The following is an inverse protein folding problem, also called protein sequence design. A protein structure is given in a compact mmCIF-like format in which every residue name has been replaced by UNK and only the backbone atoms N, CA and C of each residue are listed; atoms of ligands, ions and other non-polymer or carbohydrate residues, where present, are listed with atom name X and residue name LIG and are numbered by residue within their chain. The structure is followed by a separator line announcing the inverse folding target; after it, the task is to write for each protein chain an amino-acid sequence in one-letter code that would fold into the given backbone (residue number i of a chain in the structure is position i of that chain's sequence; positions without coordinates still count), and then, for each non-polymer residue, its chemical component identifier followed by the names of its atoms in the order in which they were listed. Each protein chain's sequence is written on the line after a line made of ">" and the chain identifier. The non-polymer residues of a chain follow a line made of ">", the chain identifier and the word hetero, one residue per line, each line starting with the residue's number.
data_IF_485674369564
#
_entry.id   IF_485674369564
#
_cell.length_a   1.000
_cell.length_b   1.000
_cell.length_c   1.000
_cell.angle_alpha   90.00
_cell.angle_beta   90.00
_cell.angle_gamma   90.00
#
_symmetry.space_group_name_H-M   'P 1'
#
loop_
_entity.id
_entity.type
_entity.pdbx_description
1 polymer ?
#
# COMPACT_ATOMS: atom_id res chain seq x y z
N UNK A 1 -68.14 15.62 17.51
CA UNK A 1 -68.49 14.71 16.95
C UNK A 1 -68.37 14.36 15.58
N UNK A 2 -66.95 13.86 15.00
CA UNK A 2 -67.14 11.90 15.12
C UNK A 2 -65.87 11.58 15.04
N UNK A 3 -65.34 10.32 15.53
CA UNK A 3 -64.44 9.57 15.99
C UNK A 3 -64.25 8.94 14.88
N UNK A 4 -63.32 8.95 13.52
CA UNK A 4 -62.70 7.76 13.55
C UNK A 4 -60.86 7.54 13.39
N UNK A 5 -60.22 6.86 14.24
CA UNK A 5 -60.37 5.70 14.35
C UNK A 5 -58.79 5.27 13.68
N UNK A 6 -57.88 5.39 14.06
CA UNK A 6 -56.63 4.58 13.63
C UNK A 6 -56.51 3.29 13.10
N UNK A 7 -56.29 2.62 11.61
CA UNK A 7 -56.07 1.71 11.37
C UNK A 7 -53.89 1.49 11.50
N UNK A 8 -53.92 0.75 12.11
CA UNK A 8 -52.46 0.37 12.08
C UNK A 8 -52.58 -0.90 11.15
N UNK A 9 -51.61 -0.70 9.64
CA UNK A 9 -51.58 -2.09 8.98
C UNK A 9 -49.61 -2.64 9.58
N UNK A 10 -49.52 -4.06 9.71
CA UNK A 10 -48.21 -4.37 10.67
C UNK A 10 -47.32 -4.58 9.14
N UNK A 11 -46.11 -4.80 9.44
CA UNK A 11 -44.80 -5.22 9.35
C UNK A 11 -44.80 -5.74 7.97
N UNK A 12 -44.01 -5.57 6.84
CA UNK A 12 -42.93 -6.31 6.58
C UNK A 12 -41.68 -5.46 6.28
N UNK A 13 -40.80 -5.81 7.15
CA UNK A 13 -39.34 -5.52 6.50
C UNK A 13 -38.64 -5.80 5.29
N UNK A 14 -38.86 -4.94 3.87
CA UNK A 14 -38.22 -5.21 2.85
C UNK A 14 -36.86 -3.98 3.02
N UNK A 15 -35.86 -4.65 3.97
CA UNK A 15 -34.67 -4.44 3.82
C UNK A 15 -34.36 -5.12 2.51
N UNK A 16 -33.60 -4.24 1.15
CA UNK A 16 -33.56 -4.52 0.11
C UNK A 16 -31.76 -5.31 0.51
N UNK A 17 -31.24 -6.25 0.17
CA UNK A 17 -29.93 -7.03 0.65
C UNK A 17 -28.81 -5.63 0.42
N UNK A 18 -28.50 -5.41 1.33
CA UNK A 18 -27.38 -4.50 1.61
C UNK A 18 -26.50 -4.62 0.83
N UNK A 19 -25.67 -4.14 -0.39
CA UNK A 19 -24.77 -4.48 -1.18
C UNK A 19 -23.76 -5.54 -0.30
N UNK A 20 -23.64 -6.98 -0.39
CA UNK A 20 -23.09 -7.92 0.44
C UNK A 20 -22.27 -7.38 0.96
N UNK A 21 -22.52 -7.88 2.25
CA UNK A 21 -20.86 -8.01 3.32
C UNK A 21 -19.64 -8.17 2.08
N UNK A 22 -18.94 -6.87 2.48
CA UNK A 22 -17.55 -6.92 1.65
C UNK A 22 -17.29 -8.16 2.66
N UNK A 23 -16.60 -9.03 2.26
CA UNK A 23 -16.26 -10.16 3.14
C UNK A 23 -14.98 -9.20 3.64
N UNK A 24 -14.87 -9.32 5.27
CA UNK A 24 -13.68 -9.18 5.86
C UNK A 24 -12.08 -8.88 4.81
N UNK A 25 -11.57 -8.43 4.27
CA UNK A 25 -10.05 -8.52 3.50
C UNK A 25 -9.61 -8.32 4.95
N UNK A 26 -9.97 -8.80 5.92
CA UNK A 26 -8.99 -8.40 7.18
C UNK A 26 -7.94 -9.56 7.43
N UNK A 27 -7.09 -9.76 6.48
CA UNK A 27 -5.93 -10.93 5.83
C UNK A 27 -4.70 -10.18 5.62
N UNK A 28 -5.08 -8.82 4.92
CA UNK A 28 -3.80 -8.40 3.92
C UNK A 28 -4.11 -6.65 3.95
N UNK A 29 -3.31 -6.70 5.21
CA UNK A 29 -2.65 -5.16 5.45
C UNK A 29 -1.83 -4.62 3.75
N UNK A 30 -2.42 -3.97 3.25
CA UNK A 30 -2.00 -3.02 2.08
C UNK A 30 -1.02 -1.56 2.63
N UNK A 31 -0.12 -1.40 2.43
CA UNK A 31 0.47 -0.73 2.19
C UNK A 31 0.63 0.51 1.06
N UNK A 32 0.15 1.86 1.30
CA UNK A 32 0.42 2.58 -0.15
C UNK A 32 1.47 3.59 0.16
N UNK A 33 2.50 3.80 -0.45
CA UNK A 33 3.85 4.51 0.12
C UNK A 33 3.82 5.42 -1.38
N UNK A 34 4.73 6.78 -0.98
CA UNK A 34 4.72 7.83 -2.30
C UNK A 34 6.23 7.90 -2.36
N UNK A 35 6.59 7.75 -3.87
CA UNK A 35 8.29 7.53 -3.66
C UNK A 35 7.89 8.90 -4.87
N UNK A 36 9.67 9.29 -4.94
CA UNK A 36 10.04 10.08 -6.15
C UNK A 36 11.76 9.85 -6.59
N UNK A 37 12.09 10.16 -7.85
CA UNK A 37 13.25 10.31 -7.62
C UNK A 37 13.81 11.64 -7.36
N UNK A 38 15.01 12.02 -6.98
CA UNK A 38 15.51 13.12 -6.45
C UNK A 38 15.70 14.42 -7.23
N UNK A 39 15.56 13.83 -8.50
CA UNK A 39 15.37 14.65 -9.55
C UNK A 39 13.53 15.42 -9.93
N UNK A 40 13.04 14.52 -9.48
CA UNK A 40 11.66 14.47 -10.11
C UNK A 40 10.79 15.19 -8.81
N UNK A 41 9.53 16.60 -9.54
CA UNK A 41 8.56 16.80 -8.43
C UNK A 41 7.65 16.83 -7.41
N UNK A 42 7.22 15.32 -8.52
CA UNK A 42 6.32 14.69 -8.43
C UNK A 42 6.37 13.30 -7.97
N UNK A 43 5.75 12.58 -6.65
CA UNK A 43 5.42 11.37 -6.45
C UNK A 43 4.59 10.29 -7.20
N UNK A 44 5.50 9.26 -7.28
CA UNK A 44 4.72 8.05 -7.47
C UNK A 44 4.04 7.29 -6.51
N UNK A 45 2.83 6.46 -6.56
CA UNK A 45 2.17 5.55 -5.82
C UNK A 45 2.73 4.42 -5.90
N UNK A 46 3.07 3.37 -5.13
CA UNK A 46 3.77 2.49 -4.84
C UNK A 46 2.36 1.54 -4.00
N UNK A 47 1.86 1.17 -4.56
CA UNK A 47 0.75 0.29 -3.52
C UNK A 47 1.40 -1.45 -3.25
N UNK A 48 1.95 -1.45 -2.32
CA UNK A 48 2.48 -2.74 -1.16
C UNK A 48 0.72 -4.19 -1.27
N UNK A 49 0.67 -5.13 -1.64
CA UNK A 49 -0.22 -6.21 -1.72
C UNK A 49 -0.29 -6.78 -0.45
N UNK A 50 1.03 -7.23 0.03
CA UNK A 50 1.25 -7.35 1.25
C UNK A 50 2.85 -6.16 1.95
N UNK A 51 2.84 -5.93 2.90
CA UNK A 51 4.09 -5.52 3.70
C UNK A 51 5.24 -6.31 4.20
N UNK A 52 5.95 -6.74 2.82
CA UNK A 52 6.72 -7.60 2.95
C UNK A 52 7.99 -7.13 1.67
N UNK A 53 9.27 -7.44 2.02
CA UNK A 53 10.20 -7.36 0.85
C UNK A 53 9.76 -7.70 -0.41
N UNK A 54 9.08 -9.02 -0.77
CA UNK A 54 8.78 -9.65 -2.24
C UNK A 54 7.94 -8.55 -3.00
N UNK A 55 6.94 -8.28 -1.53
CA UNK A 55 5.44 -7.47 -1.59
C UNK A 55 6.24 -6.10 -2.59
N UNK A 56 7.00 -5.13 -1.88
CA UNK A 56 7.76 -4.21 -2.34
C UNK A 56 8.76 -4.43 -3.52
N UNK A 57 9.35 -5.62 -3.77
CA UNK A 57 10.18 -5.83 -4.68
C UNK A 57 8.93 -5.84 -6.04
N UNK A 58 7.63 -6.54 -5.96
CA UNK A 58 6.95 -6.80 -6.68
C UNK A 58 6.49 -5.11 -6.91
N UNK A 59 5.76 -4.11 -6.55
CA UNK A 59 5.40 -2.77 -6.18
C UNK A 59 6.46 -2.29 -7.39
N UNK A 60 7.89 -1.99 -7.44
CA UNK A 60 8.41 -1.29 -7.94
C UNK A 60 8.96 -2.19 -9.37
N UNK A 61 8.62 -3.50 -9.25
CA UNK A 61 8.61 -4.02 -10.84
C UNK A 61 7.16 -3.77 -11.79
N UNK A 62 6.31 -3.60 -10.64
CA UNK A 62 5.16 -3.43 -11.55
C UNK A 62 4.93 -1.80 -12.11
N UNK A 63 5.41 -0.79 -11.19
CA UNK A 63 5.62 0.43 -11.51
C UNK A 63 6.79 0.94 -12.57
N UNK A 64 7.78 0.69 -12.53
CA UNK A 64 8.96 0.84 -13.37
C UNK A 64 9.53 -0.26 -14.16
N UNK A 65 8.91 -1.54 -14.43
CA UNK A 65 8.87 -2.22 -15.55
C UNK A 65 9.98 -3.30 -15.20
N UNK A 66 10.92 -3.27 -14.08
CA UNK A 66 11.51 -3.81 -13.48
C UNK A 66 11.78 -5.19 -13.30
N UNK A 67 12.47 -6.36 -14.00
CA UNK A 67 12.20 -7.64 -13.61
C UNK A 67 12.50 -8.11 -12.37
N UNK A 68 11.81 -8.76 -11.15
CA UNK A 68 11.68 -8.40 -9.81
C UNK A 68 13.31 -9.83 -9.77
N UNK A 69 13.81 -10.46 -10.24
CA UNK A 69 14.63 -11.72 -10.54
C UNK A 69 15.78 -10.07 -10.35
N UNK A 70 16.24 -9.17 -10.97
CA UNK A 70 16.98 -8.36 -11.28
C UNK A 70 17.09 -7.78 -9.62
N UNK A 71 16.38 -7.07 -8.98
CA UNK A 71 16.17 -6.50 -7.40
C UNK A 71 16.77 -7.45 -7.07
N UNK A 72 18.92 -7.23 -6.69
CA UNK A 72 19.17 -8.06 -6.14
C UNK A 72 19.97 -7.40 -4.37
N UNK A 73 19.02 -5.80 -5.03
CA UNK A 73 19.58 -5.52 -3.24
C UNK A 73 18.61 -3.89 -3.16
N UNK A 74 17.98 -4.34 -1.42
CA UNK A 74 17.24 -3.36 -1.17
C UNK A 74 17.46 -2.87 0.29
N UNK A 75 17.48 -1.44 0.25
CA UNK A 75 18.20 -0.64 1.24
C UNK A 75 16.64 0.33 1.83
N UNK A 76 16.97 0.45 3.09
CA UNK A 76 16.14 1.68 3.32
C UNK A 76 17.43 2.71 4.00
N UNK A 77 17.67 3.94 3.86
CA UNK A 77 18.07 4.93 4.53
C UNK A 77 17.09 5.64 5.41
N UNK A 78 17.47 6.24 6.41
CA UNK A 78 17.04 6.83 7.34
C UNK A 78 17.21 8.10 7.05
N UNK A 79 16.31 9.31 7.79
CA UNK A 79 16.37 10.55 7.79
C UNK A 79 17.91 11.29 8.68
N UNK A 80 18.55 9.71 9.65
CA UNK A 80 19.64 10.11 10.65
C UNK A 80 21.13 9.74 9.36
N UNK A 81 20.95 9.36 7.92
CA UNK A 81 22.02 8.60 7.32
C UNK A 81 22.20 7.54 7.40
N UNK A 82 21.81 6.51 8.32
CA UNK A 82 21.77 5.33 8.46
C UNK A 82 21.34 4.10 7.31
N UNK A 83 22.16 3.34 6.60
CA UNK A 83 21.38 2.60 5.53
C UNK A 83 21.37 1.63 6.29
N UNK A 84 20.25 0.74 5.83
CA UNK A 84 19.82 -0.44 6.39
C UNK A 84 19.07 -1.56 5.45
N UNK A 85 19.87 -2.74 5.10
CA UNK A 85 19.01 -4.06 4.63
C UNK A 85 17.49 -3.73 4.90
N UNK A 86 16.94 -4.30 3.95
CA UNK A 86 15.15 -4.35 4.33
C UNK A 86 15.41 -5.63 4.47
N UNK A 87 13.78 -5.85 5.54
CA UNK A 87 13.41 -6.90 5.53
C UNK A 87 12.18 -6.75 5.93
N UNK A 88 11.50 -8.16 6.21
CA UNK A 88 10.14 -7.84 6.27
C UNK A 88 9.48 -7.20 7.65
N UNK A 89 9.85 -7.42 8.71
CA UNK A 89 9.82 -6.55 10.02
C UNK A 89 9.96 -4.61 9.51
N UNK A 90 11.10 -4.23 9.18
CA UNK A 90 11.09 -2.95 8.58
C UNK A 90 9.79 -2.54 7.68
N UNK A 91 9.33 -3.40 6.86
CA UNK A 91 8.46 -3.26 5.69
C UNK A 91 7.17 -3.00 6.57
N UNK A 92 6.71 -3.94 7.44
CA UNK A 92 5.75 -3.63 8.30
C UNK A 92 5.10 -2.69 9.30
N UNK A 93 6.40 -1.72 9.34
CA UNK A 93 6.39 -0.71 10.01
C UNK A 93 6.31 0.49 9.56
N UNK A 94 6.13 0.62 7.67
CA UNK A 94 5.86 1.59 6.89
C UNK A 94 4.26 1.81 7.46
N UNK A 95 3.96 3.11 7.21
CA UNK A 95 2.26 3.67 7.16
C UNK A 95 2.20 3.91 6.00
N UNK A 96 1.16 4.30 5.78
CA UNK A 96 0.29 4.64 4.58
C UNK A 96 0.53 6.04 4.00
N UNK A 97 0.83 5.92 2.78
CA UNK A 97 1.57 7.64 2.32
C UNK A 97 3.02 8.30 3.03
N UNK A 98 3.57 7.04 3.37
CA UNK A 98 5.26 7.20 4.00
C UNK A 98 5.71 7.66 2.68
N UNK A 99 6.34 8.70 2.99
CA UNK A 99 7.15 9.55 1.31
C UNK A 99 8.91 8.97 1.62
N UNK A 100 9.41 8.91 0.10
CA UNK A 100 10.62 8.84 0.07
C UNK A 100 11.08 8.94 -1.11
N UNK A 101 12.19 9.08 -1.14
CA UNK A 101 13.37 9.57 -2.39
C UNK A 101 13.51 7.51 -2.40
N UNK A 102 13.07 7.48 -3.80
CA UNK A 102 13.36 6.11 -4.59
C UNK A 102 14.41 6.49 -5.24
N UNK A 103 16.14 5.69 -4.86
CA UNK A 103 17.17 5.65 -5.80
C UNK A 103 17.25 3.87 -6.31
N UNK A 104 17.32 4.25 -7.49
CA UNK A 104 17.77 2.47 -8.27
C UNK A 104 19.11 2.76 -9.13
N UNK A 105 20.02 2.25 -8.76
CA UNK A 105 21.64 2.16 -9.54
C UNK A 105 21.48 0.81 -10.35
N UNK A 106 21.86 0.99 -11.43
CA UNK A 106 21.88 -0.28 -12.35
C UNK A 106 24.04 -0.93 -11.40
N UNK A 107 23.95 -1.99 -11.63
CA UNK A 107 24.76 -2.73 -10.75
C UNK A 107 25.21 -3.70 -11.89
N UNK A 108 26.73 -5.09 -11.97
CA UNK A 108 26.90 -5.54 -12.95
C UNK A 108 26.07 -7.08 -13.03
N UNK A 109 25.67 -7.46 -11.23
CA UNK A 109 24.32 -8.22 -11.14
C UNK A 109 22.93 -7.97 -10.74
N UNK A 110 22.40 -6.63 -11.19
CA UNK A 110 21.13 -6.32 -11.80
C UNK A 110 21.06 -5.06 -10.56
N UNK A 111 19.80 -4.90 -10.10
CA UNK A 111 19.98 -2.81 -9.52
C UNK A 111 19.65 -3.31 -8.23
N UNK A 112 20.27 -2.29 -7.79
CA UNK A 112 20.42 -1.63 -6.00
C UNK A 112 19.19 -1.09 -5.81
N UNK A 113 18.24 -1.24 -4.90
CA UNK A 113 16.98 0.09 -4.66
C UNK A 113 17.37 0.35 -3.51
N UNK A 114 17.26 2.02 -3.05
CA UNK A 114 17.28 2.16 -1.97
C UNK A 114 15.75 3.57 -1.61
N UNK A 115 15.28 3.13 -0.98
CA UNK A 115 14.38 4.12 -0.53
C UNK A 115 14.87 5.07 0.68
N UNK A 116 15.02 6.22 0.51
CA UNK A 116 15.42 7.21 1.73
C UNK A 116 14.52 8.55 1.90
N UNK A 117 14.11 8.04 3.53
CA UNK A 117 12.91 9.15 4.05
C UNK A 117 13.40 10.49 4.06
N UNK A 118 12.35 10.93 3.97
CA UNK A 118 12.21 12.23 3.81
C UNK A 118 11.54 12.81 5.12
#
# INVERSE_FOLDING_TARGET
>A
SVLVKRMFRPMEEEFGPAPSKQLKEEGMKRVLLYVRKETDDVFDALMLKSPTVKGLMEAISEKYGLPVEKITKLYKKSKKGILVNMDDNIIEHYSNEDTFILNMESMVEGFKITLMEI
#
